data_IF_791141401983
#
_entry.id   IF_791141401983
#
_cell.length_a   1.000
_cell.length_b   1.000
_cell.length_c   1.000
_cell.angle_alpha   90.00
_cell.angle_beta   90.00
_cell.angle_gamma   90.00
#
_symmetry.space_group_name_H-M   'P 1'
#
loop_
_entity.id
_entity.type
_entity.pdbx_description
1 polymer ?
#
# COMPACT_ATOMS: atom_id res chain seq x y z
N UNK A 1 -13.45 6.87 1.87
CA UNK A 1 -12.86 6.08 1.65
C UNK A 1 -13.19 5.56 -0.23
N UNK A 2 -12.28 5.94 -1.04
CA UNK A 2 -12.65 6.34 -2.17
C UNK A 2 -11.47 4.55 -2.68
N UNK A 3 -11.75 4.20 -3.81
CA UNK A 3 -11.54 3.30 -4.51
C UNK A 3 -11.20 3.47 -5.87
N UNK A 4 -9.43 4.07 -6.39
CA UNK A 4 -8.74 4.43 -6.99
C UNK A 4 -8.83 3.26 -8.52
N UNK A 5 -8.87 3.87 -9.39
CA UNK A 5 -8.80 2.93 -10.69
C UNK A 5 -7.97 2.52 -11.14
N UNK A 6 -7.89 1.34 -11.29
CA UNK A 6 -6.02 1.18 -11.95
C UNK A 6 -5.56 1.43 -13.05
N UNK A 7 -6.68 2.52 -13.65
CA UNK A 7 -5.69 3.35 -14.48
C UNK A 7 -5.19 5.16 -13.75
N UNK A 8 -5.73 5.23 -12.73
CA UNK A 8 -5.06 6.02 -11.95
C UNK A 8 -4.09 6.30 -12.05
N UNK A 9 -3.52 7.66 -12.04
CA UNK A 9 -1.80 8.11 -12.16
C UNK A 9 -1.64 7.17 -10.98
N UNK A 10 -1.97 7.85 -9.74
CA UNK A 10 -1.50 7.48 -8.28
C UNK A 10 -1.12 5.90 -8.43
N UNK A 11 -2.04 5.05 -8.95
CA UNK A 11 -2.26 3.73 -8.70
C UNK A 11 -0.78 2.79 -8.87
N UNK A 12 0.24 3.31 -9.95
CA UNK A 12 1.19 2.62 -10.00
C UNK A 12 2.33 3.06 -9.10
N UNK A 13 2.17 4.47 -8.98
CA UNK A 13 2.91 4.79 -7.90
C UNK A 13 3.25 4.58 -6.66
N UNK A 14 1.33 4.38 -6.13
CA UNK A 14 1.77 3.86 -4.43
C UNK A 14 1.74 2.18 -4.11
N UNK A 15 1.64 1.08 -5.25
CA UNK A 15 2.36 -0.20 -5.42
C UNK A 15 4.18 -0.08 -5.41
N UNK A 16 4.47 0.58 -6.22
CA UNK A 16 5.87 0.84 -6.50
C UNK A 16 6.53 1.44 -4.91
N UNK A 17 5.73 2.14 -4.33
CA UNK A 17 6.59 2.97 -2.78
C UNK A 17 6.36 1.79 -1.89
N UNK A 18 5.26 0.99 -1.91
CA UNK A 18 4.60 -0.02 -1.14
C UNK A 18 5.65 -0.77 -1.68
N UNK A 19 6.34 -1.39 -2.43
CA UNK A 19 7.21 -2.35 -2.88
C UNK A 19 8.74 -1.88 -2.07
N UNK A 20 8.89 -0.72 -2.19
CA UNK A 20 10.23 -0.16 -1.22
C UNK A 20 10.58 0.19 -0.05
N UNK A 21 9.46 -0.74 0.49
CA UNK A 21 9.17 -0.18 2.12
C UNK A 21 10.00 -1.95 2.37
N UNK A 22 10.80 -1.17 3.89
CA UNK A 22 11.99 -2.51 3.87
C UNK A 22 11.46 -4.01 4.18
N UNK A 23 10.42 -4.05 4.90
CA UNK A 23 9.06 -5.32 5.20
C UNK A 23 8.85 -5.99 4.48
N UNK A 24 8.70 -5.35 2.95
CA UNK A 24 8.69 -5.99 1.54
C UNK A 24 9.73 -6.37 0.84
N UNK A 25 10.88 -5.74 1.39
CA UNK A 25 12.10 -6.16 0.44
C UNK A 25 12.09 -5.92 -0.86
N UNK A 26 11.58 -4.63 -1.76
CA UNK A 26 11.32 -4.86 -2.90
C UNK A 26 10.35 -5.81 -3.46
N UNK A 27 9.48 -6.16 -3.26
CA UNK A 27 8.39 -7.10 -3.62
C UNK A 27 7.62 -6.70 -3.42
N UNK A 28 6.43 -6.12 -4.10
CA UNK A 28 4.97 -4.93 -4.21
C UNK A 28 4.15 -6.12 -3.64
N UNK A 29 3.92 -8.04 -3.82
CA UNK A 29 3.02 -8.43 -4.15
C UNK A 29 3.30 -8.97 -2.36
N UNK A 30 4.47 -9.55 -1.90
CA UNK A 30 4.85 -10.47 -0.85
C UNK A 30 3.69 -11.40 -0.31
N UNK A 31 4.17 -12.52 -1.20
CA UNK A 31 3.16 -13.75 -1.53
C UNK A 31 3.41 -14.30 -0.14
N UNK A 32 2.63 -14.65 0.20
CA UNK A 32 2.75 -15.90 1.09
C UNK A 32 1.85 -16.67 1.78
N UNK A 33 1.04 -18.32 1.72
CA UNK A 33 0.57 -19.17 1.02
C UNK A 33 -1.65 -18.84 0.71
N UNK A 34 -0.92 -17.82 -0.45
CA UNK A 34 -1.62 -17.50 -2.08
C UNK A 34 -2.11 -15.88 -1.22
N UNK A 35 -1.72 -15.47 0.54
CA UNK A 35 -2.37 -14.59 0.55
C UNK A 35 -0.97 -13.26 -0.13
N UNK A 36 -2.04 -11.88 -0.37
CA UNK A 36 -0.88 -11.07 -0.70
C UNK A 36 -1.16 -10.04 -0.39
N UNK A 37 -0.60 -8.60 -0.59
CA UNK A 37 -0.76 -7.39 -0.36
C UNK A 37 -2.57 -6.35 -0.80
N UNK A 38 -3.40 -6.62 -0.24
CA UNK A 38 -4.75 -6.23 -0.71
C UNK A 38 -5.03 -4.54 -0.61
N UNK A 39 -5.26 -3.55 -1.31
CA UNK A 39 -6.13 -2.55 -1.87
C UNK A 39 -6.83 -2.50 -1.09
N UNK A 40 -7.38 -1.57 0.33
CA UNK A 40 -8.27 -1.40 1.05
C UNK A 40 -9.19 -0.03 0.37
N UNK A 41 -8.33 0.75 -0.22
CA UNK A 41 -9.09 2.34 -0.67
C UNK A 41 -7.75 2.99 -0.33
N UNK A 42 -8.48 4.08 -0.58
CA UNK A 42 -8.10 5.70 -0.32
C UNK A 42 -9.05 6.74 0.00
N UNK A 43 -7.82 7.64 1.17
CA UNK A 43 -8.47 8.60 1.81
C UNK A 43 -7.67 9.69 1.28
N UNK A 44 -8.41 10.69 1.69
CA UNK A 44 -7.84 12.37 0.60
C UNK A 44 -6.28 12.27 1.28
N UNK A 45 -5.50 12.05 2.10
CA UNK A 45 -4.34 11.49 2.43
C UNK A 45 -3.67 10.84 2.43
N UNK A 46 -4.30 9.30 2.55
CA UNK A 46 -3.54 7.97 2.37
C UNK A 46 -3.76 7.12 1.82
N UNK A 47 -2.98 6.13 1.00
CA UNK A 47 -3.30 4.78 0.50
C UNK A 47 -3.35 3.78 1.58
N UNK A 48 -4.54 3.02 1.43
CA UNK A 48 -4.05 2.05 2.64
C UNK A 48 -3.78 0.53 2.09
N UNK A 49 -3.40 -0.17 2.35
CA UNK A 49 -3.40 -1.44 2.14
C UNK A 49 -2.97 -2.42 3.63
N UNK A 50 -3.61 -4.15 3.27
CA UNK A 50 -3.84 -4.65 3.96
C UNK A 50 -2.68 -5.92 3.58
N UNK A 51 -1.93 -6.80 4.79
CA UNK A 51 -1.70 -7.82 4.21
C UNK A 51 -1.96 -9.16 5.45
N UNK A 52 -2.70 -9.55 4.83
CA UNK A 52 -3.36 -10.52 5.64
C UNK A 52 -2.83 -11.80 6.63
N UNK A 53 -1.61 -12.16 6.17
CA UNK A 53 -0.56 -12.57 6.83
C UNK A 53 0.97 -12.87 5.97
N UNK A 54 1.92 -11.64 6.68
CA UNK A 54 2.78 -11.12 5.57
C UNK A 54 4.02 -11.99 6.04
N UNK A 55 5.02 -12.78 4.98
CA UNK A 55 5.96 -13.45 5.05
C UNK A 55 6.92 -13.49 5.73
N UNK A 56 7.31 -11.95 6.43
CA UNK A 56 8.21 -11.68 7.63
C UNK A 56 7.47 -12.01 8.88
N UNK A 57 6.45 -10.90 9.16
CA UNK A 57 6.14 -11.21 10.27
C UNK A 57 4.83 -12.03 10.67
N UNK A 58 4.63 -12.97 9.92
CA UNK A 58 3.67 -13.76 10.04
C UNK A 58 2.44 -13.46 10.62
N UNK A 59 2.32 -12.00 10.45
CA UNK A 59 0.91 -11.30 10.93
C UNK A 59 0.48 -10.78 10.15
N UNK A 60 -0.72 -10.16 10.28
CA UNK A 60 -1.58 -8.91 9.81
C UNK A 60 -1.15 -7.84 9.96
N UNK A 61 -0.62 -7.51 8.66
CA UNK A 61 -0.07 -6.10 8.57
C UNK A 61 -0.80 -5.00 7.59
N UNK A 62 -0.29 -3.82 8.52
CA UNK A 62 -0.85 -2.53 7.42
C UNK A 62 -0.50 -1.73 7.68
N UNK A 63 -0.33 -1.02 5.84
CA UNK A 63 0.95 0.03 5.41
C UNK A 63 -0.23 0.94 4.75
N UNK A 64 0.56 2.05 4.90
CA UNK A 64 -0.34 3.75 4.77
C UNK A 64 0.40 4.53 3.82
N UNK A 65 0.09 4.70 2.77
CA UNK A 65 1.33 5.00 1.74
C UNK A 65 0.89 6.61 1.76
N UNK A 66 1.84 7.61 1.61
CA UNK A 66 1.30 9.23 1.85
C UNK A 66 0.62 9.25 -0.28
N UNK A 67 -0.32 10.02 0.53
CA UNK A 67 -0.87 11.24 -0.98
C UNK A 67 -0.07 12.24 -1.67
N UNK A 68 0.49 12.32 -2.83
CA UNK A 68 1.25 13.86 -2.82
C UNK A 68 0.35 15.03 -2.75
N UNK A 69 -1.10 15.12 -2.63
CA UNK A 69 -1.41 16.09 -1.77
C UNK A 69 -1.30 16.23 -0.45
N UNK A 70 -1.17 15.26 0.70
CA UNK A 70 -1.06 15.21 1.96
C UNK A 70 -0.04 16.10 2.59
N UNK A 71 1.28 16.05 1.81
CA UNK A 71 2.33 16.83 2.50
C UNK A 71 2.23 18.14 2.29
N UNK A 72 1.28 18.32 0.98
CA UNK A 72 0.93 19.96 1.08
C UNK A 72 -0.14 20.49 1.50
N UNK A 73 -0.58 19.74 3.02
CA UNK A 73 -2.12 19.82 3.73
C UNK A 73 -1.17 20.50 4.90
N UNK A 74 0.13 20.03 5.28
CA UNK A 74 1.22 20.47 6.42
C UNK A 74 2.28 21.28 6.51
N UNK A 75 1.71 22.27 5.04
CA UNK A 75 2.74 23.69 4.77
C UNK A 75 2.03 25.18 5.44
#
# INVERSE_FOLDING_TARGET
MEYLDINHPEWQKMWDELSSYRLNGGDPLCINEGACWEYMGSTIDHHHFRHSCHPLTHRIEYIYIERAGAALRWA
#
